data_IF_662450795555
#
_entry.id   IF_662450795555
#
_cell.length_a   1.000
_cell.length_b   1.000
_cell.length_c   1.000
_cell.angle_alpha   90.00
_cell.angle_beta   90.00
_cell.angle_gamma   90.00
#
_symmetry.space_group_name_H-M   'P 1'
#
loop_
_entity.id
_entity.type
_entity.pdbx_description
1 polymer ?
#
# COMPACT_ATOMS: atom_id res chain seq x y z
N UNK A 1 -13.26 62.07 53.32
CA UNK A 1 -13.30 61.93 55.28
C UNK A 1 -13.14 60.35 55.32
N UNK A 2 -11.86 59.89 56.31
CA UNK A 2 -11.89 59.74 57.28
C UNK A 2 -12.21 58.54 57.80
N UNK A 3 -12.00 57.40 58.24
CA UNK A 3 -11.58 57.40 59.72
C UNK A 3 -10.40 56.25 59.53
N UNK A 4 -9.66 56.24 59.87
CA UNK A 4 -8.24 55.54 60.18
C UNK A 4 -8.19 54.27 61.80
N UNK A 5 -7.86 53.71 61.91
CA UNK A 5 -7.31 52.73 63.53
C UNK A 5 -8.04 51.61 63.44
N UNK A 6 -6.91 50.26 63.51
CA UNK A 6 -5.87 50.08 64.32
C UNK A 6 -6.05 48.73 65.20
N UNK A 7 -6.22 47.52 64.98
CA UNK A 7 -5.74 46.75 66.08
C UNK A 7 -5.15 45.23 65.35
N UNK A 8 -3.24 45.45 65.11
CA UNK A 8 -2.10 44.67 66.42
C UNK A 8 -2.33 43.14 66.35
N UNK A 9 -1.50 43.00 65.60
CA UNK A 9 -0.62 41.45 66.05
C UNK A 9 -1.30 40.40 66.53
N UNK A 10 -0.85 39.42 65.49
CA UNK A 10 -0.28 37.79 65.43
C UNK A 10 0.48 37.22 64.86
N UNK A 11 1.93 37.19 64.80
CA UNK A 11 2.83 36.68 65.64
C UNK A 11 3.23 34.93 64.36
N UNK A 12 4.41 35.35 64.22
CA UNK A 12 4.97 34.66 63.19
C UNK A 12 5.09 33.09 63.38
N UNK A 13 4.69 32.03 62.34
CA UNK A 13 4.68 30.86 62.25
C UNK A 13 5.54 30.23 61.49
N UNK A 14 7.41 30.43 61.26
CA UNK A 14 8.03 30.45 60.79
C UNK A 14 8.27 28.37 60.82
N UNK A 15 8.24 27.93 59.67
CA UNK A 15 8.98 26.59 59.42
C UNK A 15 8.51 24.94 60.08
N UNK A 16 7.65 24.67 59.26
CA UNK A 16 7.98 23.11 58.99
C UNK A 16 7.60 22.96 57.69
N UNK A 17 8.08 23.35 56.62
CA UNK A 17 8.31 22.03 55.25
C UNK A 17 8.64 20.77 55.90
N UNK A 18 7.83 19.99 55.25
CA UNK A 18 8.06 18.63 55.68
C UNK A 18 8.90 18.27 54.28
N UNK A 19 10.64 19.09 54.43
CA UNK A 19 11.35 18.17 53.20
C UNK A 19 10.76 16.55 53.30
N UNK A 20 10.41 16.20 52.46
CA UNK A 20 10.25 14.82 51.49
C UNK A 20 11.44 14.16 51.07
N UNK A 21 12.46 14.20 51.97
CA UNK A 21 13.30 13.27 51.33
C UNK A 21 12.86 12.40 50.22
N UNK A 22 13.17 12.59 49.24
CA UNK A 22 13.15 11.56 48.76
C UNK A 22 14.21 10.33 49.05
N UNK A 23 13.87 8.86 49.59
CA UNK A 23 14.21 8.53 50.01
C UNK A 23 14.71 7.58 48.93
N UNK A 24 15.82 7.91 47.97
CA UNK A 24 16.39 6.82 47.48
C UNK A 24 16.64 5.19 48.24
N UNK A 25 15.79 5.02 48.21
CA UNK A 25 15.50 3.71 49.24
C UNK A 25 16.50 2.65 48.28
N UNK A 26 17.27 1.92 48.72
CA UNK A 26 18.25 0.64 48.02
C UNK A 26 16.80 0.36 47.77
N UNK A 27 17.44 0.02 46.23
CA UNK A 27 16.48 -1.29 45.83
C UNK A 27 17.03 -2.44 45.76
N UNK A 28 16.55 -3.32 45.70
CA UNK A 28 16.73 -5.04 46.06
C UNK A 28 16.66 -5.67 44.71
N UNK A 29 17.66 -6.37 43.97
CA UNK A 29 17.35 -6.71 42.69
C UNK A 29 17.06 -8.33 43.09
N UNK A 30 15.83 -9.16 43.03
CA UNK A 30 15.75 -10.36 43.36
C UNK A 30 15.66 -11.35 42.01
N UNK A 31 16.30 -12.81 41.76
CA UNK A 31 15.88 -13.60 40.80
C UNK A 31 15.19 -15.16 41.21
N UNK A 32 14.61 -15.60 40.42
CA UNK A 32 14.18 -17.14 41.14
C UNK A 32 15.37 -18.09 39.96
N UNK A 33 16.33 -18.78 40.93
CA UNK A 33 17.19 -19.93 40.24
C UNK A 33 16.98 -21.12 41.22
N UNK A 34 16.73 -22.03 40.25
CA UNK A 34 16.15 -23.88 40.45
C UNK A 34 15.08 -23.58 41.74
N UNK A 35 14.04 -22.60 42.06
CA UNK A 35 13.04 -22.50 43.02
C UNK A 35 13.38 -21.79 44.03
N UNK A 36 14.50 -21.12 44.21
CA UNK A 36 15.09 -20.49 45.31
C UNK A 36 15.15 -19.13 44.80
N UNK A 37 15.03 -17.89 45.92
CA UNK A 37 15.17 -16.77 45.94
C UNK A 37 16.62 -16.15 45.61
N UNK A 38 17.03 -15.82 44.89
CA UNK A 38 18.78 -15.31 45.11
C UNK A 38 18.40 -13.31 44.66
N UNK A 39 18.86 -12.39 46.02
CA UNK A 39 18.66 -11.48 46.31
C UNK A 39 20.07 -10.92 46.28
N UNK A 40 20.39 -9.47 46.19
CA UNK A 40 21.13 -8.57 45.92
C UNK A 40 21.09 -7.20 45.72
N UNK A 41 21.97 -5.80 46.56
CA UNK A 41 21.80 -5.01 46.18
C UNK A 41 21.83 -4.33 44.92
N UNK A 42 23.12 -4.71 44.49
CA UNK A 42 23.02 -4.99 42.80
C UNK A 42 22.74 -6.47 42.38
N UNK A 43 22.37 -6.04 40.86
CA UNK A 43 21.85 -7.35 40.02
C UNK A 43 22.41 -8.48 40.04
N UNK A 44 22.29 -9.78 40.85
CA UNK A 44 23.55 -10.61 41.00
C UNK A 44 23.29 -11.76 39.71
N UNK A 45 24.97 -11.80 39.18
CA UNK A 45 24.80 -12.28 38.21
C UNK A 45 24.35 -13.74 37.87
N UNK A 46 24.19 -14.41 38.64
CA UNK A 46 22.29 -15.58 38.59
C UNK A 46 21.42 -15.15 38.54
N UNK A 47 21.32 -13.72 37.94
CA UNK A 47 20.33 -13.67 37.37
C UNK A 47 20.34 -13.12 36.37
N UNK A 48 21.22 -12.83 35.35
CA UNK A 48 21.59 -12.04 33.75
C UNK A 48 21.05 -13.45 32.91
N UNK A 49 19.53 -12.86 32.20
CA UNK A 49 19.02 -13.50 31.34
C UNK A 49 17.97 -14.07 31.90
N UNK A 50 17.72 -13.53 33.18
CA UNK A 50 15.92 -14.29 33.53
C UNK A 50 15.68 -12.70 34.00
N UNK A 51 14.02 -13.66 34.40
CA UNK A 51 13.38 -12.15 35.02
C UNK A 51 13.69 -11.92 36.36
N UNK A 52 13.59 -10.92 37.20
CA UNK A 52 13.77 -10.54 37.71
C UNK A 52 12.87 -9.26 38.23
N UNK A 53 13.16 -9.32 40.00
CA UNK A 53 12.03 -8.23 40.94
C UNK A 53 12.98 -7.12 41.16
N UNK A 54 12.77 -5.89 41.38
CA UNK A 54 13.27 -4.85 42.06
C UNK A 54 12.24 -4.62 43.06
N UNK A 55 12.52 -4.98 44.41
CA UNK A 55 12.09 -4.66 45.58
C UNK A 55 12.17 -3.16 46.41
N UNK A 56 11.68 -2.97 46.89
CA UNK A 56 12.35 -1.62 48.55
C UNK A 56 12.86 -2.00 49.05
N UNK A 57 13.98 -1.70 50.04
CA UNK A 57 14.44 -2.29 51.13
C UNK A 57 13.38 -2.66 52.30
N UNK A 58 11.72 -2.28 52.08
CA UNK A 58 10.56 -2.98 52.96
C UNK A 58 10.39 -4.00 52.48
N UNK A 59 10.70 -4.29 51.24
CA UNK A 59 10.53 -5.94 50.32
C UNK A 59 9.41 -5.54 49.54
N UNK A 60 8.51 -4.71 49.31
CA UNK A 60 7.87 -4.54 48.61
C UNK A 60 8.30 -4.09 46.80
N UNK A 61 7.30 -5.18 46.01
CA UNK A 61 7.77 -5.37 44.87
C UNK A 61 7.35 -3.78 43.76
N UNK A 62 8.57 -2.95 43.46
CA UNK A 62 8.57 -1.81 42.80
C UNK A 62 8.53 -2.18 41.48
N UNK A 63 9.14 -3.32 41.11
CA UNK A 63 9.14 -3.36 39.64
C UNK A 63 9.53 -4.90 39.41
N UNK A 64 8.81 -5.50 38.02
CA UNK A 64 9.43 -6.95 37.64
C UNK A 64 9.86 -6.49 36.18
N UNK A 65 10.87 -7.20 35.85
CA UNK A 65 11.32 -7.08 34.59
C UNK A 65 11.79 -8.30 33.89
N UNK A 66 10.40 -8.45 32.72
CA UNK A 66 10.52 -10.63 32.36
C UNK A 66 11.63 -10.66 31.77
N UNK A 67 11.99 -11.94 31.73
CA UNK A 67 13.02 -12.72 30.97
C UNK A 67 13.23 -11.73 29.74
N UNK A 68 14.41 -11.97 28.95
CA UNK A 68 14.46 -11.77 27.86
C UNK A 68 13.81 -12.72 26.52
N UNK A 69 13.07 -12.32 25.67
CA UNK A 69 12.38 -13.11 24.42
C UNK A 69 13.05 -14.19 24.04
N UNK A 70 12.49 -15.37 24.11
CA UNK A 70 13.10 -16.25 23.24
C UNK A 70 13.34 -16.26 21.54
N UNK A 71 14.29 -16.74 21.06
CA UNK A 71 14.03 -16.62 19.26
C UNK A 71 12.99 -16.92 18.88
N UNK A 72 12.21 -17.68 19.12
CA UNK A 72 10.80 -17.76 18.69
C UNK A 72 9.82 -17.25 18.77
N UNK A 73 10.05 -16.49 20.24
CA UNK A 73 9.26 -15.02 20.43
C UNK A 73 9.63 -14.17 19.91
N UNK A 74 10.63 -13.75 19.37
CA UNK A 74 11.48 -12.32 18.76
C UNK A 74 10.93 -12.67 17.41
N UNK A 75 11.27 -14.09 16.55
CA UNK A 75 10.46 -14.23 15.10
C UNK A 75 8.88 -14.28 15.14
N UNK A 76 8.30 -14.16 16.22
CA UNK A 76 6.85 -14.28 16.02
C UNK A 76 6.53 -12.58 15.53
N UNK A 77 6.96 -11.82 17.19
CA UNK A 77 7.04 -10.41 17.21
C UNK A 77 7.42 -9.35 15.75
N UNK A 78 8.76 -9.84 15.61
CA UNK A 78 9.18 -9.58 13.88
C UNK A 78 8.70 -10.10 13.17
N UNK A 79 7.71 -10.67 12.84
CA UNK A 79 6.89 -11.46 11.87
C UNK A 79 5.56 -10.76 11.78
N UNK A 80 4.93 -10.59 13.09
CA UNK A 80 3.74 -9.66 13.36
C UNK A 80 3.87 -7.78 12.87
N UNK A 81 5.37 -7.45 13.00
CA UNK A 81 5.96 -6.29 13.05
C UNK A 81 5.86 -6.13 11.49
N UNK A 82 6.53 -7.15 10.48
CA UNK A 82 6.55 -6.97 9.43
C UNK A 82 4.80 -7.32 8.58
N UNK A 83 4.07 -7.75 8.95
CA UNK A 83 2.69 -8.30 8.44
C UNK A 83 1.93 -6.71 8.78
N UNK A 84 2.38 -6.33 9.55
CA UNK A 84 1.60 -4.74 10.22
C UNK A 84 1.89 -3.64 9.21
N UNK A 85 3.27 -3.54 9.08
CA UNK A 85 4.01 -2.94 8.43
C UNK A 85 3.93 -2.57 7.04
N UNK A 86 3.45 -4.43 6.47
CA UNK A 86 2.98 -4.41 4.62
C UNK A 86 1.75 -3.80 4.84
N UNK A 87 0.58 -4.04 5.72
CA UNK A 87 -0.70 -3.54 6.00
C UNK A 87 -0.83 -2.25 5.85
N UNK A 88 0.08 -1.77 6.90
CA UNK A 88 -0.23 -0.12 6.53
C UNK A 88 0.45 0.57 5.59
N UNK A 89 1.32 -0.04 4.55
CA UNK A 89 2.08 0.35 3.62
C UNK A 89 0.67 -0.05 2.39
N UNK A 90 0.34 -1.11 2.45
CA UNK A 90 -0.73 -1.09 1.45
C UNK A 90 -2.21 -0.05 1.59
N UNK A 91 -2.39 -0.13 2.72
CA UNK A 91 -3.35 0.76 3.39
C UNK A 91 -3.20 2.65 2.45
N UNK A 92 -1.79 2.46 3.16
CA UNK A 92 -1.24 4.62 2.73
C UNK A 92 -1.46 4.47 1.11
N UNK A 93 -1.08 3.43 0.36
CA UNK A 93 -0.88 3.01 -0.86
C UNK A 93 -2.29 3.27 -1.36
N UNK A 94 -3.32 2.71 -0.90
CA UNK A 94 -4.37 2.72 -1.79
C UNK A 94 -5.21 4.46 -1.10
N UNK A 95 -4.86 5.03 0.19
CA UNK A 95 -5.50 6.00 0.08
C UNK A 95 -5.09 6.98 -0.91
N UNK A 96 -3.24 6.78 -1.02
CA UNK A 96 -2.84 8.10 -2.58
C UNK A 96 -3.72 7.85 -3.49
N UNK A 97 -4.25 6.57 -4.13
CA UNK A 97 -4.47 6.14 -5.15
C UNK A 97 -5.90 6.66 -5.50
N UNK A 98 -6.98 6.59 -4.27
CA UNK A 98 -8.24 7.29 -3.76
C UNK A 98 -8.47 8.29 -4.02
N UNK A 99 -6.68 9.29 -3.47
CA UNK A 99 -6.98 10.75 -3.22
C UNK A 99 -6.55 11.16 -4.57
N UNK A 100 -5.75 10.64 -5.22
CA UNK A 100 -5.36 11.26 -6.65
C UNK A 100 -6.61 10.79 -7.71
N UNK A 101 -7.34 9.94 -7.26
CA UNK A 101 -8.73 9.20 -7.95
C UNK A 101 -9.83 10.98 -8.13
N UNK A 102 -10.26 10.97 -6.84
CA UNK A 102 -10.57 12.21 -6.56
C UNK A 102 -10.43 13.72 -7.11
N UNK A 103 -9.12 13.64 -6.80
CA UNK A 103 -8.39 14.76 -7.62
C UNK A 103 -8.22 15.23 -9.09
N UNK A 104 -8.30 13.84 -10.03
CA UNK A 104 -8.26 14.00 -11.08
C UNK A 104 -9.52 14.24 -12.08
N UNK A 105 -10.81 13.56 -11.14
CA UNK A 105 -11.75 13.65 -11.52
C UNK A 105 -13.08 14.60 -10.72
N UNK A 106 -13.66 15.58 -11.25
CA UNK A 106 -14.31 16.24 -10.28
C UNK A 106 -16.01 15.65 -10.22
N UNK A 107 -16.02 14.71 -10.89
CA UNK A 107 -17.50 14.10 -10.97
C UNK A 107 -17.28 12.63 -11.74
N UNK A 108 -18.49 12.13 -11.27
CA UNK A 108 -18.56 10.67 -12.61
C UNK A 108 -18.97 10.62 -13.70
N UNK A 109 -19.49 12.03 -13.73
CA UNK A 109 -19.71 12.20 -15.52
C UNK A 109 -18.51 12.55 -16.06
N UNK A 110 -17.12 13.29 -15.84
CA UNK A 110 -16.28 13.67 -15.62
C UNK A 110 -15.08 12.36 -16.26
N UNK A 111 -15.08 11.18 -14.99
CA UNK A 111 -14.84 9.91 -15.50
C UNK A 111 -15.24 9.44 -17.20
N UNK A 112 -16.44 9.49 -17.51
CA UNK A 112 -17.56 8.93 -18.24
C UNK A 112 -17.03 9.60 -19.64
N UNK A 113 -16.86 11.03 -19.59
CA UNK A 113 -16.37 11.82 -20.71
C UNK A 113 -15.12 11.28 -21.14
N UNK A 114 -13.95 11.15 -20.30
CA UNK A 114 -12.47 10.92 -20.84
C UNK A 114 -12.50 9.69 -21.09
N UNK A 115 -13.54 8.69 -20.13
CA UNK A 115 -13.53 7.12 -20.94
C UNK A 115 -13.73 7.25 -22.42
N UNK A 116 -15.32 8.28 -22.97
CA UNK A 116 -15.71 8.40 -23.86
C UNK A 116 -14.40 8.89 -25.16
N UNK A 117 -13.50 9.83 -24.72
CA UNK A 117 -12.81 10.24 -25.83
C UNK A 117 -11.70 9.43 -26.01
N UNK A 118 -11.46 8.44 -24.86
CA UNK A 118 -9.68 7.91 -24.67
C UNK A 118 -10.03 6.66 -25.59
N UNK A 119 -11.37 6.15 -25.51
CA UNK A 119 -11.79 5.23 -26.33
C UNK A 119 -12.17 5.37 -28.19
N UNK A 120 -12.84 6.75 -28.12
CA UNK A 120 -13.00 7.15 -29.88
C UNK A 120 -11.47 7.37 -30.15
N UNK A 121 -10.44 7.61 -29.84
CA UNK A 121 -9.20 8.08 -30.10
C UNK A 121 -8.83 6.61 -30.64
N UNK A 122 -8.66 5.29 -29.67
CA UNK A 122 -8.47 4.16 -30.27
C UNK A 122 -9.55 3.30 -30.96
N UNK A 123 -10.09 3.28 -31.27
CA UNK A 123 -11.23 3.48 -32.65
C UNK A 123 -11.10 3.72 -33.81
N UNK A 124 -10.59 5.14 -33.56
CA UNK A 124 -9.78 5.54 -34.88
C UNK A 124 -8.82 4.99 -35.00
N UNK A 125 -7.74 4.61 -34.20
CA UNK A 125 -6.52 4.35 -35.00
C UNK A 125 -6.67 2.94 -34.80
N UNK A 126 -7.55 1.69 -34.65
CA UNK A 126 -7.95 0.79 -34.93
C UNK A 126 -8.40 0.44 -36.43
N UNK A 127 -9.68 1.57 -36.71
CA UNK A 127 -10.17 1.95 -37.77
C UNK A 127 -9.02 2.27 -39.03
N UNK A 128 -7.88 3.22 -38.97
CA UNK A 128 -6.65 3.35 -39.90
C UNK A 128 -6.16 2.27 -40.02
N UNK A 129 -6.06 1.44 -38.89
CA UNK A 129 -5.08 -0.39 -39.34
C UNK A 129 -6.25 -1.17 -40.12
N UNK A 130 -7.36 -0.98 -39.85
CA UNK A 130 -8.04 -2.21 -40.16
C UNK A 130 -8.15 -1.57 -42.09
N UNK A 131 -8.15 -0.19 -42.49
CA UNK A 131 -7.75 0.38 -43.54
C UNK A 131 -6.71 -0.27 -44.65
N UNK A 132 -5.69 -0.51 -43.74
CA UNK A 132 -4.90 -0.83 -44.29
C UNK A 132 -4.48 -2.58 -44.43
N UNK A 133 -5.16 -3.33 -43.33
CA UNK A 133 -5.19 -4.76 -43.66
C UNK A 133 -6.48 -4.81 -45.21
N UNK A 134 -7.30 -4.03 -45.09
CA UNK A 134 -8.03 -3.94 -46.36
C UNK A 134 -7.72 -3.81 -47.80
N UNK A 135 -6.50 -2.43 -47.87
CA UNK A 135 -5.43 -2.69 -48.86
C UNK A 135 -4.64 -3.66 -49.26
N UNK A 136 -4.27 -4.63 -48.20
CA UNK A 136 -3.23 -5.31 -48.06
C UNK A 136 -4.26 -6.61 -49.19
N UNK A 137 -5.30 -7.26 -47.72
CA UNK A 137 -6.20 -7.85 -49.06
C UNK A 137 -6.57 -7.49 -50.07
N UNK A 138 -6.51 -6.69 -50.65
CA UNK A 138 -7.22 -6.03 -52.17
C UNK A 138 -6.12 -6.76 -52.87
N UNK A 139 -4.41 -6.13 -52.15
CA UNK A 139 -2.98 -6.81 -53.01
C UNK A 139 -3.09 -8.21 -53.15
N UNK A 140 -3.46 -9.31 -51.77
CA UNK A 140 -3.35 -10.31 -52.05
C UNK A 140 -4.20 -10.93 -53.59
N UNK A 141 -5.80 -10.47 -53.14
CA UNK A 141 -6.75 -11.00 -54.62
C UNK A 141 -6.45 -10.70 -55.98
N UNK A 142 -5.23 -9.51 -56.02
CA UNK A 142 -4.45 -9.25 -57.26
C UNK A 142 -3.63 -10.05 -57.84
N UNK A 143 -2.76 -10.56 -56.58
CA UNK A 143 -1.93 -11.81 -56.72
C UNK A 143 -2.22 -13.18 -57.18
N UNK A 144 -3.38 -13.22 -56.33
CA UNK A 144 -4.31 -14.34 -56.80
C UNK A 144 -5.35 -14.91 -58.30
N UNK A 145 -5.72 -13.58 -58.54
CA UNK A 145 -5.93 -13.55 -59.89
C UNK A 145 -4.53 -13.55 -61.03
N UNK A 146 -3.69 -12.98 -60.84
CA UNK A 146 -2.68 -12.85 -61.88
C UNK A 146 -2.63 -14.20 -62.04
N UNK A 147 -2.26 -15.30 -60.79
CA UNK A 147 -1.81 -16.40 -60.44
C UNK A 147 -2.42 -17.60 -61.58
N UNK A 148 -3.58 -17.19 -61.35
CA UNK A 148 -4.51 -18.22 -62.39
C UNK A 148 -4.40 -17.92 -64.09
N UNK A 149 -3.76 -17.26 -64.33
CA UNK A 149 -3.42 -16.81 -65.56
C UNK A 149 -2.19 -18.00 -66.25
N UNK A 150 -1.03 -18.32 -64.82
CA UNK A 150 -0.87 -19.88 -64.89
C UNK A 150 -1.06 -20.90 -64.44
N UNK A 151 -2.49 -21.09 -64.60
CA UNK A 151 -2.84 -22.49 -64.12
C UNK A 151 -2.65 -23.33 -65.33
N UNK A 152 -1.66 -24.62 -64.58
CA UNK A 152 -0.88 -25.31 -66.09
C UNK A 152 -0.14 -25.29 -66.12
N UNK A 153 0.77 -24.25 -65.71
CA UNK A 153 2.59 -24.05 -65.81
C UNK A 153 3.01 -23.46 -64.22
N UNK A 154 4.41 -23.09 -64.18
CA UNK A 154 5.04 -23.03 -63.36
C UNK A 154 4.62 -21.42 -63.12
N UNK A 155 4.15 -21.23 -61.95
CA UNK A 155 4.16 -19.61 -61.42
C UNK A 155 5.54 -19.00 -61.41
N UNK A 156 5.40 -18.24 -61.72
CA UNK A 156 6.72 -16.75 -62.30
C UNK A 156 6.98 -16.87 -60.35
N UNK A 157 8.82 -17.09 -59.85
CA UNK A 157 9.21 -16.68 -58.76
C UNK A 157 8.76 -15.93 -57.80
N UNK A 158 8.99 -14.53 -58.65
CA UNK A 158 8.74 -13.25 -57.88
C UNK A 158 7.34 -13.16 -57.72
N UNK A 159 6.10 -13.68 -58.58
CA UNK A 159 4.92 -13.55 -58.05
C UNK A 159 4.55 -14.39 -56.53
N UNK A 160 5.14 -15.85 -56.45
CA UNK A 160 4.80 -16.39 -55.46
C UNK A 160 5.94 -15.90 -54.18
N UNK A 161 7.12 -14.94 -53.87
CA UNK A 161 7.28 -14.22 -53.40
C UNK A 161 6.83 -13.44 -52.67
N UNK A 162 6.07 -12.42 -53.92
CA UNK A 162 5.01 -11.26 -53.56
C UNK A 162 3.74 -12.13 -52.72
N UNK A 163 3.50 -13.15 -53.01
CA UNK A 163 2.35 -13.57 -52.17
C UNK A 163 2.69 -14.10 -51.16
N UNK A 164 3.96 -14.75 -51.09
CA UNK A 164 4.44 -14.64 -49.80
C UNK A 164 4.24 -13.83 -48.57
N UNK A 165 5.03 -12.65 -49.13
CA UNK A 165 5.09 -11.50 -48.54
C UNK A 165 4.17 -10.60 -48.22
N UNK A 166 2.96 -10.60 -48.93
CA UNK A 166 1.27 -9.79 -48.49
C UNK A 166 0.95 -10.68 -47.41
N UNK A 167 0.72 -11.67 -47.03
CA UNK A 167 0.32 -12.69 -46.06
C UNK A 167 0.95 -12.96 -44.97
N UNK A 168 2.26 -12.40 -44.91
CA UNK A 168 3.52 -12.04 -44.08
C UNK A 168 2.84 -10.98 -43.17
N UNK A 169 2.34 -9.62 -44.16
CA UNK A 169 2.05 -8.64 -43.67
C UNK A 169 0.29 -8.44 -43.68
N UNK A 170 -0.40 -9.17 -44.02
CA UNK A 170 -1.59 -9.39 -43.16
C UNK A 170 -1.55 -10.02 -42.04
N UNK A 171 -0.68 -11.12 -42.02
CA UNK A 171 -1.05 -11.56 -40.30
C UNK A 171 0.12 -10.54 -39.27
N UNK A 172 1.05 -10.06 -39.63
CA UNK A 172 1.55 -8.88 -38.83
C UNK A 172 0.43 -8.08 -38.43
N UNK A 173 -0.11 -7.14 -39.83
CA UNK A 173 -1.30 -6.36 -39.61
C UNK A 173 -2.63 -6.69 -38.47
N UNK A 174 -2.88 -8.11 -38.57
CA UNK A 174 -3.43 -8.08 -37.85
C UNK A 174 -3.61 -8.49 -36.07
N UNK A 175 -1.83 -9.03 -35.73
CA UNK A 175 -1.61 -9.45 -34.59
C UNK A 175 -1.60 -7.86 -34.17
N UNK A 176 -1.42 -6.79 -34.41
CA UNK A 176 -1.77 -5.32 -34.28
C UNK A 176 -2.58 -4.98 -34.09
N UNK A 177 -3.79 -5.03 -35.10
CA UNK A 177 -5.33 -4.55 -34.40
C UNK A 177 -5.54 -5.96 -33.14
N UNK A 178 -5.42 -7.13 -32.77
CA UNK A 178 -5.37 -8.28 -32.07
C UNK A 178 -4.88 -7.22 -30.71
N UNK A 179 -3.76 -6.36 -30.79
CA UNK A 179 -3.22 -6.15 -29.92
C UNK A 179 -3.59 -5.21 -29.38
N UNK A 180 -4.22 -4.02 -30.26
CA UNK A 180 -5.33 -2.72 -29.82
C UNK A 180 -6.49 -2.92 -29.41
N UNK A 181 -7.00 -3.97 -29.59
CA UNK A 181 -8.26 -4.17 -29.59
C UNK A 181 -8.14 -5.03 -27.89
N UNK A 182 -6.91 -5.45 -27.40
CA UNK A 182 -7.19 -5.41 -26.12
C UNK A 182 -6.32 -4.67 -25.15
N UNK A 183 -5.68 -4.09 -26.15
CA UNK A 183 -5.47 -2.44 -25.14
C UNK A 183 -6.68 -1.55 -24.95
N UNK A 184 -7.87 -1.56 -26.18
CA UNK A 184 -8.68 -0.77 -25.88
C UNK A 184 -9.65 -1.46 -24.44
N UNK A 185 -9.91 -2.73 -24.34
CA UNK A 185 -10.85 -3.31 -23.54
C UNK A 185 -10.03 -3.28 -22.15
N UNK A 186 -8.58 -3.21 -22.25
CA UNK A 186 -8.10 -3.09 -20.58
C UNK A 186 -8.56 -1.56 -20.54
N UNK A 187 -7.89 -0.66 -21.38
CA UNK A 187 -8.51 0.82 -21.14
C UNK A 187 -10.18 1.01 -20.46
N UNK A 188 -11.47 0.02 -21.35
CA UNK A 188 -12.50 0.27 -21.17
C UNK A 188 -12.56 -0.26 -18.88
N UNK A 189 -11.97 -1.24 -19.14
CA UNK A 189 -12.51 -1.63 -17.57
C UNK A 189 -11.60 -1.35 -16.74
N UNK A 190 -10.43 -0.76 -17.03
CA UNK A 190 -9.69 0.26 -15.74
C UNK A 190 -10.68 1.31 -15.52
N UNK A 191 -11.31 2.62 -16.67
CA UNK A 191 -12.14 3.14 -16.53
C UNK A 191 -13.37 2.81 -15.35
N UNK A 192 -13.67 1.86 -15.96
CA UNK A 192 -15.14 0.86 -14.96
C UNK A 192 -14.13 0.87 -13.21
N UNK A 193 -13.42 0.43 -13.24
CA UNK A 193 -13.03 0.22 -11.82
C UNK A 193 -12.80 1.63 -11.39
N UNK A 194 -12.49 2.65 -12.08
CA UNK A 194 -11.73 4.17 -11.51
C UNK A 194 -13.79 4.76 -11.63
N UNK A 195 -14.55 4.28 -12.34
CA UNK A 195 -16.11 5.00 -12.03
C UNK A 195 -16.57 3.93 -10.51
N UNK A 196 -16.11 2.70 -10.62
CA UNK A 196 -16.89 2.04 -9.15
C UNK A 196 -16.11 2.63 -7.84
N UNK A 197 -14.99 2.40 -8.47
CA UNK A 197 -13.96 3.11 -6.53
C UNK A 197 -14.50 4.53 -6.50
N UNK A 198 -14.83 5.26 -7.61
CA UNK A 198 -15.24 6.90 -7.16
C UNK A 198 -16.46 6.90 -6.68
N UNK A 199 -17.37 5.96 -7.08
CA UNK A 199 -18.74 5.96 -6.43
C UNK A 199 -18.80 5.26 -4.62
N UNK A 200 -18.06 4.62 -4.65
CA UNK A 200 -17.75 3.68 -3.57
C UNK A 200 -17.32 4.82 -2.00
N UNK A 201 -16.05 5.80 -2.92
CA UNK A 201 -15.12 6.71 -1.94
C UNK A 201 -16.91 8.11 -1.79
N UNK A 202 -16.97 8.68 -2.64
CA UNK A 202 -18.05 9.89 -2.79
C UNK A 202 -19.35 9.16 -2.44
N UNK A 203 -20.01 7.54 -1.90
CA UNK A 203 -21.20 7.62 -1.47
C UNK A 203 -21.44 8.30 -0.15
N UNK A 204 -22.63 8.65 0.04
CA UNK A 204 -22.47 9.63 1.39
C UNK A 204 -23.09 8.20 2.67
N UNK A 205 -21.39 8.22 3.59
CA UNK A 205 -21.35 7.42 4.25
C UNK A 205 -22.92 7.17 5.24
N UNK A 206 -23.23 5.41 4.91
CA UNK A 206 -24.65 5.30 5.91
C UNK A 206 -24.45 5.76 6.84
N UNK A 207 -24.80 6.55 7.61
CA UNK A 207 -24.98 7.34 9.02
C UNK A 207 -25.93 5.67 9.45
N UNK A 208 -24.94 4.90 10.02
CA UNK A 208 -25.84 3.94 11.24
C UNK A 208 -26.88 4.99 11.93
N UNK A 209 -28.21 4.37 12.55
CA UNK A 209 -29.20 5.04 12.91
C UNK A 209 -29.07 4.49 14.80
#
# INVERSE_FOLDING_TARGET
MASVRLVELALLTALAAPLAAAAQGRTIFCCDVGGSPVCGDILPAACYGRGYRELSTSGTLRRYVPPPLTAEEIAQRDEDARRRKEAEAIALKQRRLDQALLETYPSVNAISDRRERALADMDRTIADLRVREKALLARKARFAQEAEFYRGQSVPADLAEDQHNVDGEIAAQRSIIDAKLRERESLHLRFEEDRRRYLELTAPASRPR
#
